data_IF_754697365279
#
_entry.id   IF_754697365279
#
_cell.length_a   1.000
_cell.length_b   1.000
_cell.length_c   1.000
_cell.angle_alpha   90.00
_cell.angle_beta   90.00
_cell.angle_gamma   90.00
#
_symmetry.space_group_name_H-M   'P 1'
#
loop_
_entity.id
_entity.type
_entity.pdbx_description
1 polymer ?
#
# COMPACT_ATOMS: atom_id res chain seq x y z
N UNK A 1 1.99 15.99 4.39
CA UNK A 1 1.13 15.66 2.74
C UNK A 1 0.95 16.50 2.08
N UNK A 2 0.99 16.39 0.39
CA UNK A 2 0.99 17.26 -0.11
C UNK A 2 0.15 16.82 -1.14
N UNK A 3 -0.81 17.30 -2.05
CA UNK A 3 -1.49 17.52 -2.67
C UNK A 3 -2.08 18.31 -3.48
N UNK A 4 -2.83 19.11 -4.54
CA UNK A 4 -2.92 20.25 -5.18
C UNK A 4 -3.91 20.80 -4.23
N UNK A 5 -3.13 21.93 -4.01
CA UNK A 5 -3.89 23.13 -3.33
C UNK A 5 -3.61 23.21 -2.40
N UNK A 6 -2.99 22.25 -1.53
CA UNK A 6 -2.94 21.57 0.19
C UNK A 6 -1.49 21.18 0.62
N UNK A 7 -0.89 21.64 1.42
CA UNK A 7 0.36 21.12 2.16
C UNK A 7 0.13 20.97 3.59
N UNK A 8 -0.20 19.57 3.95
CA UNK A 8 -0.74 19.58 5.26
C UNK A 8 0.69 19.05 6.25
N UNK A 9 1.20 20.15 7.15
CA UNK A 9 1.90 20.12 7.93
C UNK A 9 2.07 20.90 9.17
N UNK A 10 2.90 21.16 10.35
CA UNK A 10 3.24 21.88 11.60
C UNK A 10 2.29 22.66 11.61
N UNK A 11 2.44 24.14 10.91
CA UNK A 11 2.40 25.24 10.70
C UNK A 11 0.42 25.34 9.75
N UNK A 12 0.55 23.98 8.99
CA UNK A 12 -0.77 24.33 8.17
C UNK A 12 -1.68 22.65 8.59
N UNK A 13 -2.02 22.60 9.81
CA UNK A 13 -2.64 21.16 9.74
C UNK A 13 -4.11 21.03 9.55
N UNK A 14 -4.78 21.45 8.68
CA UNK A 14 -5.89 21.52 7.94
C UNK A 14 -6.14 21.89 6.65
N UNK A 15 -6.58 21.34 5.81
CA UNK A 15 -6.40 21.17 4.72
C UNK A 15 -8.38 20.33 3.97
N UNK A 16 -8.23 20.75 2.83
CA UNK A 16 -9.85 19.86 2.71
C UNK A 16 -9.84 18.20 2.38
N UNK A 17 -10.11 18.04 3.60
CA UNK A 17 -10.44 16.35 3.47
C UNK A 17 -9.17 15.53 4.09
N UNK A 18 -8.30 16.49 4.49
CA UNK A 18 -6.99 16.08 4.96
C UNK A 18 -7.39 16.65 6.58
N UNK A 19 -6.07 15.94 7.52
CA UNK A 19 -5.27 16.94 8.23
C UNK A 19 -4.61 16.18 9.35
N UNK A 20 -3.71 17.05 10.10
CA UNK A 20 -2.52 16.17 11.06
C UNK A 20 -3.10 16.03 12.17
N UNK A 21 -3.22 15.01 12.57
CA UNK A 21 -4.23 14.36 13.92
C UNK A 21 -3.41 14.98 15.42
N UNK A 22 -1.86 14.68 15.36
CA UNK A 22 -1.16 15.34 16.67
C UNK A 22 0.10 15.91 15.86
N UNK A 23 0.41 16.77 16.44
CA UNK A 23 2.15 17.08 16.11
C UNK A 23 2.57 16.82 17.25
N UNK A 24 4.09 15.90 16.76
CA UNK A 24 4.69 15.73 18.31
C UNK A 24 5.43 16.73 18.36
N UNK A 25 5.82 17.17 19.33
CA UNK A 25 6.94 18.05 19.60
C UNK A 25 7.98 18.01 20.51
N UNK A 26 7.68 16.60 21.13
CA UNK A 26 8.98 16.15 21.81
C UNK A 26 9.43 14.79 21.34
N UNK A 27 9.25 14.22 20.08
CA UNK A 27 10.32 13.70 19.07
C UNK A 27 9.97 11.83 19.82
N UNK A 28 8.70 11.73 21.01
CA UNK A 28 8.64 10.28 21.31
C UNK A 28 7.30 9.76 20.46
N UNK A 29 6.57 10.73 20.00
CA UNK A 29 5.24 9.90 19.48
C UNK A 29 4.63 10.06 18.04
N UNK A 30 3.75 9.17 17.45
CA UNK A 30 3.79 9.15 16.33
C UNK A 30 3.20 10.67 15.81
N UNK A 31 3.45 11.31 14.73
CA UNK A 31 3.00 12.27 14.00
C UNK A 31 1.50 11.21 13.29
N UNK A 32 0.54 12.08 13.01
CA UNK A 32 -0.87 11.58 11.88
C UNK A 32 -1.38 12.46 11.30
N UNK A 33 -1.14 12.12 9.76
CA UNK A 33 -2.14 12.89 8.78
C UNK A 33 -3.26 11.63 8.28
N UNK A 34 -4.10 12.23 8.74
CA UNK A 34 -5.61 11.69 8.23
C UNK A 34 -5.95 12.07 7.06
N UNK A 35 -6.22 11.30 5.65
CA UNK A 35 -6.61 12.12 4.73
C UNK A 35 -8.43 10.81 4.44
N UNK A 36 -9.48 12.17 4.84
CA UNK A 36 -10.81 11.38 4.95
C UNK A 36 -11.54 11.11 3.94
N UNK A 37 -11.05 11.45 3.16
CA UNK A 37 -11.62 11.64 1.28
C UNK A 37 -10.42 11.82 0.28
N UNK A 38 -10.03 10.90 -0.38
CA UNK A 38 -9.22 11.12 -1.63
C UNK A 38 -10.06 11.17 -2.57
N UNK A 39 -9.76 12.24 -3.14
CA UNK A 39 -10.02 12.92 -4.15
C UNK A 39 -9.99 12.24 -5.77
N UNK A 40 -11.04 11.99 -6.75
CA UNK A 40 -10.31 10.98 -7.82
C UNK A 40 -9.62 11.92 -8.57
N UNK A 41 -8.52 11.41 -9.50
CA UNK A 41 -7.40 12.37 -10.78
C UNK A 41 -6.67 13.05 -9.84
N UNK A 42 -6.74 13.26 -8.64
CA UNK A 42 -5.48 14.11 -7.64
C UNK A 42 -4.53 13.26 -7.41
N UNK A 43 -3.60 13.72 -7.39
CA UNK A 43 -2.03 12.64 -6.50
C UNK A 43 -1.89 13.58 -5.27
N UNK A 44 -1.24 12.40 -4.66
CA UNK A 44 -0.71 12.65 -2.85
C UNK A 44 0.42 12.15 -3.16
N UNK A 45 1.65 13.41 -2.45
CA UNK A 45 2.73 12.91 -1.91
C UNK A 45 3.25 13.13 -0.68
N UNK A 46 3.68 11.88 0.06
CA UNK A 46 4.04 12.05 1.45
C UNK A 46 5.69 12.66 1.56
N UNK A 47 5.69 13.22 2.66
CA UNK A 47 7.24 12.90 2.69
C UNK A 47 7.38 13.79 4.26
N UNK A 48 8.71 13.34 4.88
CA UNK A 48 9.39 13.52 6.10
C UNK A 48 10.56 14.24 5.98
N UNK A 49 10.26 15.83 6.80
CA UNK A 49 11.16 16.71 6.48
C UNK A 49 11.97 17.00 7.81
N UNK A 50 13.24 17.07 8.06
CA UNK A 50 13.65 16.89 9.44
C UNK A 50 14.06 18.55 9.43
N UNK A 51 12.90 19.12 10.19
CA UNK A 51 12.85 20.52 10.57
C UNK A 51 14.26 21.24 11.20
N UNK A 52 14.89 19.87 12.40
CA UNK A 52 16.13 21.12 12.98
C UNK A 52 16.92 20.73 12.07
N UNK A 53 17.77 20.13 10.77
CA UNK A 53 18.19 19.98 9.77
C UNK A 53 18.30 20.64 9.18
N UNK A 54 17.01 21.36 8.59
CA UNK A 54 16.77 22.38 7.79
C UNK A 54 17.88 22.52 6.45
N UNK A 55 18.82 23.59 7.42
CA UNK A 55 20.03 24.28 6.73
C UNK A 55 20.79 23.49 6.39
N UNK A 56 20.68 21.70 6.87
CA UNK A 56 22.16 20.90 6.60
C UNK A 56 22.01 19.91 5.46
N UNK A 57 21.53 20.06 4.27
CA UNK A 57 21.50 18.96 3.11
C UNK A 57 21.86 17.80 3.31
N UNK A 58 23.24 17.83 3.90
CA UNK A 58 24.44 16.20 3.91
C UNK A 58 23.71 15.58 5.61
N UNK A 59 23.30 16.65 6.11
CA UNK A 59 22.70 15.74 7.38
C UNK A 59 22.49 14.52 7.38
N UNK A 60 22.95 13.46 8.54
CA UNK A 60 22.70 11.94 8.67
C UNK A 60 21.75 11.70 9.88
N UNK A 61 21.15 12.86 10.27
CA UNK A 61 20.55 12.42 11.27
C UNK A 61 19.48 12.08 11.12
N UNK A 62 18.56 12.13 9.98
CA UNK A 62 17.09 11.91 9.19
C UNK A 62 16.90 9.84 9.04
N UNK A 63 18.41 9.95 8.85
CA UNK A 63 18.68 8.50 8.31
C UNK A 63 19.67 7.58 9.15
N UNK A 64 19.76 8.05 10.16
CA UNK A 64 20.33 7.46 11.61
C UNK A 64 19.30 7.27 13.02
N UNK A 65 17.74 8.25 12.70
CA UNK A 65 16.84 8.34 13.66
C UNK A 65 15.73 6.90 13.85
N UNK A 66 16.14 5.70 12.32
CA UNK A 66 15.19 4.77 12.33
C UNK A 66 13.88 4.72 12.07
N UNK A 67 13.29 6.29 11.46
CA UNK A 67 12.21 6.53 11.11
C UNK A 67 11.28 5.67 10.79
N UNK A 68 10.36 5.57 10.60
CA UNK A 68 9.13 4.49 9.96
C UNK A 68 7.75 5.45 9.59
N UNK A 69 7.09 5.44 8.27
CA UNK A 69 6.21 5.89 7.98
C UNK A 69 5.28 4.40 8.16
N UNK A 70 4.03 4.49 9.03
CA UNK A 70 2.93 3.37 8.74
C UNK A 70 1.49 4.05 7.79
N UNK A 71 1.32 3.28 6.62
CA UNK A 71 -0.03 3.90 5.87
C UNK A 71 -1.12 2.77 6.29
N UNK A 72 -2.24 3.21 6.86
CA UNK A 72 -3.13 3.03 7.36
C UNK A 72 -4.77 2.75 6.46
N UNK A 73 -5.40 1.87 6.09
CA UNK A 73 -6.62 2.01 5.16
C UNK A 73 -8.01 1.55 6.05
N UNK A 74 -8.33 2.66 6.59
CA UNK A 74 -9.58 2.28 8.26
C UNK A 74 -8.09 1.55 9.00
N UNK A 75 -9.06 0.76 9.75
CA UNK A 75 -7.93 0.09 10.69
C UNK A 75 -6.64 -0.79 9.83
N UNK A 76 -6.50 -1.07 8.76
CA UNK A 76 -5.53 -1.68 8.47
C UNK A 76 -4.28 -0.99 8.16
N UNK A 77 -3.08 -1.91 8.11
CA UNK A 77 -1.72 -1.28 8.22
C UNK A 77 -1.66 -2.08 6.66
N UNK A 78 -1.43 -1.01 5.58
CA UNK A 78 -1.66 -1.15 4.12
C UNK A 78 0.15 -0.88 3.48
N UNK A 79 1.06 -0.35 4.24
CA UNK A 79 2.44 -0.11 4.27
C UNK A 79 2.94 0.05 5.18
N UNK A 80 4.64 -0.64 5.19
CA UNK A 80 5.38 0.69 6.41
C UNK A 80 6.49 0.72 5.05
N UNK A 81 7.20 2.04 5.80
CA UNK A 81 8.46 2.60 5.17
C UNK A 81 9.39 2.77 5.68
N UNK A 82 10.50 2.20 6.03
CA UNK A 82 11.58 2.69 6.76
C UNK A 82 12.26 3.99 6.36
N UNK A 83 13.21 4.59 6.85
CA UNK A 83 13.87 5.61 6.24
C UNK A 83 15.25 4.98 5.63
N UNK A 84 15.82 5.42 4.43
CA UNK A 84 16.84 4.87 3.55
C UNK A 84 18.15 5.68 4.75
N UNK A 85 19.18 4.35 5.15
CA UNK A 85 20.02 4.41 6.04
C UNK A 85 21.56 4.31 5.51
N UNK A 86 21.30 4.10 4.17
CA UNK A 86 22.47 4.11 3.31
C UNK A 86 22.93 5.59 2.65
N UNK A 87 22.23 6.84 3.29
CA UNK A 87 22.08 7.91 2.19
C UNK A 87 22.12 9.18 3.70
N UNK A 88 22.45 10.46 3.01
CA UNK A 88 22.44 11.30 3.70
C UNK A 88 21.01 12.31 3.17
N UNK A 89 20.71 13.23 4.08
CA UNK A 89 19.67 14.09 3.99
C UNK A 89 18.73 14.68 4.52
N UNK A 90 18.06 15.24 4.62
CA UNK A 90 16.91 16.15 5.50
C UNK A 90 15.52 16.33 5.20
N UNK A 91 15.56 15.83 3.74
CA UNK A 91 14.03 15.41 3.20
C UNK A 91 14.06 14.02 2.59
N UNK A 92 12.85 13.22 3.62
CA UNK A 92 12.55 11.91 2.89
C UNK A 92 11.60 12.02 2.39
N UNK A 93 11.27 11.71 0.50
CA UNK A 93 10.09 11.43 -0.02
C UNK A 93 9.81 10.16 0.25
N UNK A 94 8.59 9.49 0.65
CA UNK A 94 8.24 8.35 1.12
C UNK A 94 7.28 7.60 -0.13
N UNK A 95 6.38 8.32 -0.50
CA UNK A 95 5.61 7.82 -1.70
C UNK A 95 4.53 8.87 -2.34
N UNK A 96 4.43 8.35 -3.07
CA UNK A 96 3.12 8.99 -3.76
C UNK A 96 1.62 8.05 -3.80
N UNK A 97 0.87 8.69 -3.78
CA UNK A 97 -0.83 8.09 -4.12
C UNK A 97 -1.06 8.68 -5.35
N UNK A 98 -1.40 7.71 -6.64
CA UNK A 98 -1.54 8.43 -7.62
C UNK A 98 -3.47 8.78 -7.80
N UNK A 99 -3.76 9.74 -9.12
CA UNK A 99 -5.01 9.81 -9.42
C UNK A 99 -6.20 8.91 -8.74
N UNK A 100 -5.45 7.79 -9.27
CA UNK A 100 -6.33 6.40 -9.27
C UNK A 100 -6.50 5.60 -7.79
N UNK A 101 -5.47 6.05 -6.79
CA UNK A 101 -5.42 5.48 -5.43
C UNK A 101 -3.98 4.53 -5.56
N UNK A 102 -3.07 3.82 -6.29
CA UNK A 102 -2.06 3.43 -6.90
C UNK A 102 -1.15 4.21 -5.82
N UNK A 103 -0.23 3.20 -4.80
CA UNK A 103 0.77 3.47 -4.41
C UNK A 103 1.72 3.71 -5.00
N UNK A 104 2.47 4.44 -5.30
CA UNK A 104 3.99 4.28 -5.94
C UNK A 104 5.10 4.69 -4.91
N UNK A 105 5.70 4.16 -4.73
CA UNK A 105 7.11 3.91 -3.51
C UNK A 105 8.02 4.45 -4.17
N UNK A 106 8.66 5.87 -3.49
CA UNK A 106 9.70 6.62 -3.77
C UNK A 106 10.79 6.35 -2.89
N UNK A 107 10.25 6.42 -1.38
CA UNK A 107 11.57 5.81 -0.53
C UNK A 107 13.02 6.44 -1.02
N UNK A 108 13.16 7.89 -0.73
CA UNK A 108 14.49 8.68 -1.39
C UNK A 108 14.51 9.90 -0.51
N UNK A 109 15.74 9.74 0.47
CA UNK A 109 16.06 10.58 0.98
C UNK A 109 17.07 11.36 0.32
N UNK A 110 17.04 12.84 0.05
CA UNK A 110 17.29 14.02 -0.13
C UNK A 110 17.68 15.07 0.39
N UNK A 111 18.94 15.92 0.07
CA UNK A 111 19.42 17.21 0.88
C UNK A 111 18.57 18.31 0.34
N UNK A 112 18.26 19.02 1.46
CA UNK A 112 17.49 20.05 0.65
C UNK A 112 17.51 21.56 1.65
N UNK A 113 17.61 22.96 1.15
CA UNK A 113 17.53 23.90 2.37
C UNK A 113 16.46 24.36 1.98
N UNK A 114 15.39 24.36 2.43
CA UNK A 114 13.88 24.74 2.38
C UNK A 114 13.48 24.65 4.09
N UNK A 115 12.43 25.88 4.27
CA UNK A 115 11.65 25.95 5.01
C UNK A 115 10.65 24.94 5.06
N UNK A 116 9.94 24.31 6.33
CA UNK A 116 8.53 23.62 5.93
C UNK A 116 7.54 24.06 5.03
N UNK A 117 7.25 24.98 4.69
CA UNK A 117 6.24 25.62 3.82
C UNK A 117 6.60 25.70 2.14
N UNK A 118 8.12 25.52 2.02
CA UNK A 118 8.46 25.34 0.71
C UNK A 118 8.95 23.98 0.33
N UNK A 119 8.99 23.10 1.18
CA UNK A 119 8.96 21.45 0.78
C UNK A 119 8.13 21.07 -0.40
N UNK A 120 6.76 22.19 -0.35
CA UNK A 120 5.95 21.58 -1.41
C UNK A 120 6.73 21.51 -2.83
N UNK A 121 7.24 23.08 -3.11
CA UNK A 121 7.79 23.08 -4.32
C UNK A 121 9.15 21.43 -4.73
N UNK A 122 9.41 21.26 -3.96
CA UNK A 122 10.44 19.77 -3.78
C UNK A 122 10.05 19.48 -4.41
N UNK A 123 8.76 18.47 -3.93
CA UNK A 123 8.10 17.35 -4.16
C UNK A 123 6.76 17.77 -5.13
N UNK A 124 6.51 18.77 -5.47
CA UNK A 124 5.30 19.16 -6.52
C UNK A 124 5.07 18.26 -7.59
N UNK A 125 6.38 18.22 -8.38
CA UNK A 125 6.66 17.55 -9.22
C UNK A 125 6.10 16.46 -9.77
N UNK A 126 6.08 15.81 -8.70
CA UNK A 126 5.38 14.09 -8.37
C UNK A 126 4.06 14.38 -8.52
N UNK A 127 3.06 15.41 -8.16
CA UNK A 127 1.83 15.25 -8.20
C UNK A 127 1.65 15.23 -9.58
N UNK A 128 2.21 15.26 -10.68
CA UNK A 128 1.81 14.71 -12.04
C UNK A 128 1.84 13.37 -12.13
N UNK A 129 1.14 12.68 -12.14
CA UNK A 129 1.06 11.14 -12.58
C UNK A 129 2.24 10.62 -13.69
N UNK A 130 2.01 11.65 -14.71
CA UNK A 130 3.03 11.31 -16.32
C UNK A 130 4.54 11.22 -15.88
N UNK A 131 4.96 11.90 -14.74
CA UNK A 131 6.27 11.76 -13.72
C UNK A 131 6.51 10.20 -13.36
N UNK A 132 7.55 10.06 -14.18
CA UNK A 132 8.16 8.41 -13.89
C UNK A 132 8.51 8.67 -12.60
N UNK A 133 8.04 7.88 -11.44
CA UNK A 133 8.89 7.40 -10.47
C UNK A 133 9.44 6.46 -10.71
N UNK A 134 10.59 5.95 -10.26
CA UNK A 134 11.88 4.95 -10.78
C UNK A 134 11.54 3.93 -9.20
N UNK A 135 11.20 2.59 -9.79
CA UNK A 135 10.50 1.78 -8.96
C UNK A 135 11.83 1.22 -8.40
N UNK A 136 11.72 1.39 -7.18
CA UNK A 136 12.77 0.53 -6.25
C UNK A 136 13.23 -0.77 -6.33
N UNK A 137 14.13 -0.92 -6.87
CA UNK A 137 14.75 -2.22 -7.25
C UNK A 137 14.97 -2.74 -5.71
N UNK A 138 14.08 -4.33 -6.14
CA UNK A 138 13.77 -5.23 -5.01
C UNK A 138 14.95 -6.04 -5.11
N UNK A 139 15.73 -6.67 -4.47
CA UNK A 139 17.40 -7.09 -4.50
C UNK A 139 16.87 -8.76 -4.68
N UNK A 140 17.46 -9.69 -5.23
CA UNK A 140 17.14 -11.00 -5.40
C UNK A 140 17.12 -11.49 -4.29
N UNK A 141 18.03 -11.21 -3.10
CA UNK A 141 17.68 -11.95 -2.06
C UNK A 141 16.18 -11.83 -1.25
N UNK A 142 16.16 -9.85 -1.30
CA UNK A 142 14.75 -9.62 -0.65
C UNK A 142 13.53 -10.29 -1.40
N UNK A 143 13.38 -10.69 -2.87
CA UNK A 143 12.35 -11.32 -3.48
C UNK A 143 12.72 -12.75 -2.94
N UNK A 144 13.74 -13.83 -2.72
CA UNK A 144 13.55 -14.91 -2.28
C UNK A 144 13.35 -14.91 -0.76
N UNK A 145 13.93 -13.95 0.13
CA UNK A 145 13.06 -13.86 1.66
C UNK A 145 11.71 -13.55 0.95
N UNK A 146 11.18 -12.96 0.61
CA UNK A 146 9.72 -12.36 0.84
C UNK A 146 8.56 -13.90 0.27
N UNK A 147 9.71 -14.60 -0.87
CA UNK A 147 8.89 -16.07 -1.22
C UNK A 147 8.75 -16.92 -0.20
N UNK A 148 9.80 -16.83 0.61
CA UNK A 148 10.06 -18.10 1.86
C UNK A 148 8.44 -17.38 3.19
N UNK A 149 8.62 -15.98 3.45
CA UNK A 149 7.71 -15.31 4.19
C UNK A 149 6.41 -15.84 3.94
N UNK A 150 5.72 -15.88 2.21
CA UNK A 150 4.53 -16.12 1.53
C UNK A 150 4.34 -17.54 2.27
N UNK A 151 5.59 -18.85 1.64
CA UNK A 151 5.30 -19.69 2.08
C UNK A 151 4.69 -20.03 3.30
N UNK A 152 5.51 -19.62 4.45
CA UNK A 152 5.31 -19.82 5.97
C UNK A 152 3.60 -19.16 6.37
N UNK A 153 3.54 -17.86 5.71
CA UNK A 153 2.05 -17.48 5.42
C UNK A 153 1.28 -18.47 5.06
N UNK A 154 1.29 -19.19 4.15
CA UNK A 154 0.39 -20.29 3.54
C UNK A 154 0.48 -21.58 4.40
N UNK A 155 1.28 -21.77 4.97
CA UNK A 155 1.51 -22.72 6.25
C UNK A 155 0.84 -22.38 7.36
N UNK A 156 1.00 -21.33 7.68
CA UNK A 156 0.13 -21.03 9.18
C UNK A 156 -1.62 -21.06 9.02
N UNK A 157 -1.61 -20.28 7.73
CA UNK A 157 -3.51 -20.43 7.14
C UNK A 157 -3.85 -21.61 7.36
N UNK A 158 -3.13 -22.68 6.66
CA UNK A 158 -3.73 -24.51 6.19
C UNK A 158 -3.64 -24.71 7.52
N UNK A 159 -2.57 -24.15 8.88
CA UNK A 159 -2.79 -24.45 10.51
C UNK A 159 -3.94 -23.88 10.93
N UNK A 160 -4.81 -22.90 10.35
CA UNK A 160 -5.68 -22.02 10.80
C UNK A 160 -5.47 -20.80 11.90
N UNK A 161 -3.53 -20.69 11.85
CA UNK A 161 -3.30 -19.65 12.40
C UNK A 161 -3.79 -18.21 11.58
N UNK A 162 -4.42 -17.67 11.63
CA UNK A 162 -4.96 -16.88 10.67
C UNK A 162 -3.99 -15.50 11.08
N UNK A 163 -3.93 -14.95 11.83
CA UNK A 163 -3.28 -14.32 12.41
C UNK A 163 -2.04 -14.10 12.17
N UNK A 164 -1.25 -14.96 12.52
CA UNK A 164 -0.11 -15.21 11.68
C UNK A 164 0.55 -15.79 10.16
N UNK A 165 -0.33 -16.03 9.96
CA UNK A 165 -0.56 -16.26 8.37
C UNK A 165 -0.57 -14.76 7.74
N UNK A 166 -1.46 -13.12 8.17
CA UNK A 166 -1.61 -12.25 7.66
C UNK A 166 0.23 -11.30 8.42
N UNK A 167 0.64 -11.74 9.17
CA UNK A 167 1.89 -11.47 9.64
C UNK A 167 2.83 -11.68 8.75
N UNK A 168 2.87 -12.84 8.38
CA UNK A 168 4.08 -13.38 7.51
C UNK A 168 3.55 -13.34 6.05
N UNK A 169 2.30 -12.90 5.29
CA UNK A 169 1.91 -12.25 4.58
C UNK A 169 2.49 -10.25 3.76
N UNK A 170 2.19 -9.96 5.25
CA UNK A 170 2.61 -8.29 5.42
C UNK A 170 4.16 -8.09 5.43
N UNK A 171 4.87 -8.99 6.26
CA UNK A 171 6.35 -8.89 6.12
C UNK A 171 6.86 -9.44 3.99
N UNK A 172 6.31 -10.55 4.18
CA UNK A 172 6.30 -10.57 2.32
C UNK A 172 6.23 -9.57 1.89
N UNK A 173 5.29 -9.03 1.91
CA UNK A 173 5.08 -7.21 1.09
C UNK A 173 5.93 -6.43 1.36
N UNK A 174 6.48 -6.31 2.05
CA UNK A 174 7.72 -5.25 3.02
C UNK A 174 8.62 -5.56 2.60
N UNK A 175 9.08 -6.83 2.06
CA UNK A 175 10.41 -6.96 1.43
C UNK A 175 10.19 -6.88 -0.09
N UNK A 176 9.38 -6.92 -0.70
CA UNK A 176 9.18 -7.26 -2.41
C UNK A 176 7.28 -6.79 -2.15
N UNK A 177 6.99 -5.05 -2.43
CA UNK A 177 5.75 -4.31 -2.58
C UNK A 177 5.16 -4.51 -3.71
N UNK A 178 6.38 -4.87 -4.70
CA UNK A 178 5.38 -6.14 -6.36
C UNK A 178 5.05 -7.34 -6.34
N UNK A 179 5.26 -8.17 -5.00
CA UNK A 179 4.80 -9.78 -4.73
C UNK A 179 3.11 -10.09 -4.78
N UNK A 180 2.59 -9.62 -5.95
CA UNK A 180 1.25 -10.12 -6.08
C UNK A 180 0.32 -11.31 -5.82
N UNK A 181 1.45 -12.41 -5.63
CA UNK A 181 0.83 -13.85 -4.88
C UNK A 181 0.64 -13.15 -3.64
N UNK A 182 1.78 -12.96 -2.69
CA UNK A 182 1.66 -12.19 -1.29
C UNK A 182 0.52 -11.73 -0.60
N UNK A 183 -0.07 -10.50 -1.80
CA UNK A 183 -1.43 -9.48 -1.99
C UNK A 183 -2.55 -10.81 -1.81
N UNK A 184 -2.42 -11.49 -2.76
CA UNK A 184 -3.68 -12.64 -2.84
C UNK A 184 -3.61 -13.71 -2.14
N UNK A 185 -2.93 -14.01 -0.93
CA UNK A 185 -2.78 -14.92 -0.14
C UNK A 185 -3.14 -14.11 0.99
N UNK A 186 -3.42 -12.84 0.95
CA UNK A 186 -2.99 -12.15 2.13
C UNK A 186 -5.00 -11.62 2.34
N UNK A 187 -5.08 -11.08 1.08
CA UNK A 187 -6.61 -11.13 0.61
C UNK A 187 -7.48 -12.36 1.60
N UNK A 188 -7.14 -13.01 0.52
CA UNK A 188 -7.91 -14.85 0.98
C UNK A 188 -7.46 -14.55 3.08
N UNK A 189 -6.69 -14.44 3.31
CA UNK A 189 -6.73 -14.70 4.95
C UNK A 189 -7.19 -13.47 5.74
N UNK A 190 -7.60 -12.56 5.00
CA UNK A 190 -8.25 -11.17 5.67
C UNK A 190 -9.88 -11.55 5.52
N UNK A 191 -10.11 -12.16 4.42
CA UNK A 191 -11.48 -12.94 4.10
C UNK A 191 -11.95 -13.75 5.19
N UNK A 192 -11.04 -14.53 5.38
CA UNK A 192 -11.62 -15.97 6.56
C UNK A 192 -11.66 -14.82 8.02
N UNK A 193 -10.51 -14.21 8.23
CA UNK A 193 -10.70 -13.30 9.58
C UNK A 193 -12.11 -12.58 9.51
N UNK A 194 -12.98 -12.25 8.58
CA UNK A 194 -13.91 -11.43 8.59
C UNK A 194 -13.33 -9.46 8.12
N UNK A 195 -12.08 -9.60 7.78
CA UNK A 195 -11.82 -8.17 7.73
C UNK A 195 -12.03 -7.62 6.08
N UNK A 196 -13.58 -7.58 6.27
CA UNK A 196 -13.78 -7.45 4.23
C UNK A 196 -13.29 -6.45 3.23
N UNK A 197 -13.56 -5.30 4.00
CA UNK A 197 -12.34 -4.03 2.98
C UNK A 197 -11.00 -4.04 2.62
N UNK A 198 -10.55 -5.49 3.75
CA UNK A 198 -8.88 -5.21 3.47
C UNK A 198 -8.73 -6.50 2.70
N UNK A 199 -9.73 -7.44 2.51
CA UNK A 199 -9.37 -8.27 1.56
C UNK A 199 -10.12 -7.98 -0.17
N UNK A 200 -10.76 -7.44 0.00
CA UNK A 200 -11.04 -6.48 -1.20
C UNK A 200 -9.90 -6.09 -1.56
N UNK A 201 -9.15 -4.72 -1.31
CA UNK A 201 -8.12 -4.13 -1.01
C UNK A 201 -6.96 -5.19 -1.68
N UNK A 202 -6.73 -6.02 -0.96
CA UNK A 202 -5.37 -6.91 -1.20
C UNK A 202 -5.81 -7.42 -2.58
N UNK A 203 -6.71 -8.01 -2.36
CA UNK A 203 -7.32 -8.74 -4.10
C UNK A 203 -6.52 -7.86 -4.93
N UNK A 204 -7.66 -6.66 -5.42
CA UNK A 204 -7.16 -5.17 -5.90
C UNK A 204 -5.26 -5.03 -6.47
N UNK A 205 -4.99 -5.26 -5.41
CA UNK A 205 -3.46 -5.39 -5.31
C UNK A 205 -3.17 -6.16 -6.05
N UNK A 206 -3.31 -7.42 -5.69
CA UNK A 206 -2.79 -8.60 -6.87
C UNK A 206 -3.06 -8.43 -7.84
N UNK A 207 -4.20 -8.34 -8.25
CA UNK A 207 -4.79 -8.13 -9.39
C UNK A 207 -3.50 -7.32 -10.66
N UNK A 208 -3.26 -6.22 -9.86
CA UNK A 208 -2.70 -5.15 -10.47
C UNK A 208 -1.29 -5.40 -10.42
N UNK A 209 -0.63 -6.01 -9.43
CA UNK A 209 0.47 -6.73 -9.70
C UNK A 209 0.73 -7.63 -10.16
N UNK A 210 -0.06 -8.46 -10.31
CA UNK A 210 0.17 -9.85 -11.16
C UNK A 210 0.88 -10.03 -12.24
N UNK A 211 2.14 -10.97 -12.15
CA UNK A 211 3.12 -10.44 -13.45
C UNK A 211 3.48 -12.20 -13.51
N UNK A 212 4.45 -11.87 -14.44
CA UNK A 212 4.96 -13.36 -15.06
C UNK A 212 4.33 -14.85 -15.10
N UNK A 213 5.10 -15.66 -15.37
CA UNK A 213 4.06 -16.92 -15.30
C UNK A 213 2.92 -17.44 -14.49
N UNK A 214 2.57 -17.28 -13.31
CA UNK A 214 1.94 -16.94 -12.61
C UNK A 214 0.81 -15.99 -12.19
N UNK A 215 0.98 -14.66 -13.47
CA UNK A 215 -0.17 -13.73 -13.33
C UNK A 215 -1.67 -14.46 -13.61
N UNK A 216 -2.19 -15.05 -14.60
CA UNK A 216 -3.19 -15.39 -15.02
C UNK A 216 -3.80 -16.62 -13.11
N UNK A 217 -2.83 -17.28 -12.97
CA UNK A 217 -3.17 -17.47 -11.62
C UNK A 217 -3.70 -16.95 -10.16
N UNK A 218 -3.09 -15.52 -10.05
CA UNK A 218 -3.29 -14.72 -9.11
C UNK A 218 -4.64 -14.00 -9.96
N UNK A 219 -4.30 -13.25 -10.74
CA UNK A 219 -6.22 -12.21 -10.87
C UNK A 219 -6.98 -13.49 -10.80
N UNK A 220 -7.08 -14.71 -11.01
CA UNK A 220 -7.66 -15.85 -11.38
C UNK A 220 -8.32 -16.15 -10.06
N UNK A 221 -7.53 -16.28 -9.02
CA UNK A 221 -7.96 -16.68 -7.58
C UNK A 221 -8.33 -15.08 -7.05
N UNK A 222 -7.79 -14.09 -6.77
CA UNK A 222 -8.23 -12.31 -6.49
C UNK A 222 -9.26 -12.61 -6.99
N UNK A 223 -10.11 -12.19 -8.35
CA UNK A 223 -11.08 -12.30 -8.77
C UNK A 223 -12.02 -13.25 -7.59
N UNK A 224 -11.72 -14.73 -7.98
CA UNK A 224 -12.60 -15.54 -7.34
C UNK A 224 -12.72 -14.74 -5.44
N UNK A 225 -11.99 -14.16 -4.98
CA UNK A 225 -12.31 -13.86 -3.51
C UNK A 225 -12.93 -12.88 -3.51
N UNK A 226 -13.15 -11.89 -4.08
CA UNK A 226 -13.86 -10.69 -4.53
C UNK A 226 -15.25 -11.22 -4.34
N UNK A 227 -15.44 -11.87 -5.34
CA UNK A 227 -16.56 -12.29 -6.04
C UNK A 227 -17.39 -13.21 -4.84
N UNK A 228 -16.52 -13.38 -3.45
CA UNK A 228 -17.23 -14.64 -2.56
C UNK A 228 -17.23 -13.23 -2.13
N UNK A 229 -16.91 -12.34 -2.11
CA UNK A 229 -16.98 -11.65 -0.48
C UNK A 229 -18.42 -10.66 -1.04
N UNK A 230 -18.72 -10.37 -2.17
CA UNK A 230 -19.96 -9.85 -2.78
C UNK A 230 -21.04 -11.23 -2.99
N UNK A 231 -20.43 -12.00 -3.14
CA UNK A 231 -22.05 -13.13 -2.74
C UNK A 231 -22.34 -13.60 -1.71
N UNK A 232 -21.62 -13.49 -0.56
CA UNK A 232 -21.61 -13.63 0.97
C UNK A 232 -22.22 -12.08 1.21
N UNK A 233 -21.99 -10.62 0.89
CA UNK A 233 -22.88 -9.93 1.21
C UNK A 233 -24.41 -9.66 0.21
N UNK A 234 -25.15 -10.78 -0.34
CA UNK A 234 -25.56 -10.45 -1.29
C UNK A 234 -26.00 -10.01 -2.41
N UNK A 235 -25.07 -8.84 -2.98
CA UNK A 235 -24.87 -8.55 -3.79
C UNK A 235 -23.98 -9.66 -5.45
N UNK A 236 -25.03 -9.94 -5.64
CA UNK A 236 -25.37 -11.43 -6.93
C UNK A 236 -24.16 -10.59 -8.09
N UNK A 237 -24.49 -9.59 -8.59
CA UNK A 237 -24.62 -8.97 -9.96
C UNK A 237 -23.00 -8.37 -9.65
N UNK A 238 -22.86 -8.24 -8.83
CA UNK A 238 -20.92 -7.68 -8.75
C UNK A 238 -20.43 -9.40 -8.60
N UNK A 239 -20.80 -10.28 -7.49
CA UNK A 239 -20.57 -11.46 -7.40
C UNK A 239 -20.06 -12.42 -8.91
N UNK A 240 -21.41 -12.00 -9.63
CA UNK A 240 -21.45 -12.93 -10.97
C UNK A 240 -19.95 -12.39 -11.88
N UNK A 241 -20.36 -11.21 -12.11
CA UNK A 241 -19.39 -10.23 -12.91
C UNK A 241 -17.68 -10.41 -12.64
N UNK A 242 -17.02 -10.95 -11.29
CA UNK A 242 -15.87 -10.94 -10.57
C UNK A 242 -15.74 -12.44 -10.86
N UNK A 243 -16.82 -13.27 -10.70
CA UNK A 243 -16.78 -14.90 -11.13
C UNK A 243 -16.32 -15.04 -12.55
N UNK A 244 -16.79 -14.47 -13.38
CA UNK A 244 -16.56 -14.18 -14.93
C UNK A 244 -15.68 -14.02 -15.32
N UNK A 245 -15.03 -13.09 -14.51
CA UNK A 245 -13.76 -12.20 -15.04
C UNK A 245 -12.34 -13.48 -14.16
N UNK A 246 -12.98 -14.08 -12.92
CA UNK A 246 -11.93 -15.04 -12.73
C UNK A 246 -11.60 -16.11 -13.74
N UNK A 247 -13.05 -16.69 -13.91
CA UNK A 247 -12.90 -17.79 -15.56
C UNK A 247 -12.06 -17.40 -16.76
N UNK A 248 -12.21 -15.92 -17.22
CA UNK A 248 -11.50 -15.39 -18.05
C UNK A 248 -9.95 -15.30 -17.77
N UNK A 249 -9.47 -14.96 -16.64
CA UNK A 249 -8.10 -15.22 -16.42
C UNK A 249 -7.54 -16.80 -16.12
N UNK A 250 -8.55 -17.53 -15.60
CA UNK A 250 -8.10 -18.96 -16.07
C UNK A 250 -9.20 -19.83 -16.22
N UNK A 251 -9.39 -20.86 -16.83
CA UNK A 251 -10.42 -21.84 -16.62
C UNK A 251 -10.51 -22.49 -15.52
N UNK A 252 -11.55 -22.73 -14.50
CA UNK A 252 -11.54 -23.45 -13.77
C UNK A 252 -12.94 -24.21 -13.29
N UNK A 253 -13.28 -25.27 -12.82
CA UNK A 253 -14.65 -26.26 -12.53
C UNK A 253 -15.19 -25.43 -11.43
N UNK A 254 -14.27 -24.90 -10.07
CA UNK A 254 -14.66 -24.09 -9.41
C UNK A 254 -15.52 -22.73 -9.59
N UNK A 255 -14.93 -22.47 -10.60
CA UNK A 255 -15.79 -21.02 -11.05
C UNK A 255 -17.00 -21.22 -12.11
N UNK A 256 -17.06 -22.26 -12.91
CA UNK A 256 -18.28 -22.10 -13.34
C UNK A 256 -19.60 -22.85 -11.92
N UNK A 257 -19.27 -23.72 -11.38
CA UNK A 257 -20.21 -23.89 -10.47
C UNK A 257 -20.36 -22.63 -9.70
N UNK A 258 -20.02 -21.76 -9.55
CA UNK A 258 -19.98 -20.20 -8.54
C UNK A 258 -20.77 -19.38 -9.21
N UNK A 259 -20.56 -19.64 -10.71
CA UNK A 259 -21.38 -18.61 -12.00
C UNK A 259 -22.92 -19.22 -11.87
N UNK A 260 -22.91 -20.77 -11.95
CA UNK A 260 -24.35 -21.52 -11.67
C UNK A 260 -25.02 -20.66 -10.50
N UNK A 261 -24.53 -21.22 -9.42
CA UNK A 261 -25.16 -20.80 -8.27
C UNK A 261 -25.43 -19.03 -8.40
N UNK A 262 -24.76 -18.67 -8.62
CA UNK A 262 -25.07 -16.94 -8.63
C UNK A 262 -26.17 -16.51 -9.54
N UNK A 263 -26.14 -17.24 -10.92
CA UNK A 263 -27.12 -16.72 -12.12
C UNK A 263 -28.86 -17.63 -11.57
N UNK A 264 -28.49 -18.60 -10.47
CA UNK A 264 -30.22 -18.92 -10.06
C UNK A 264 -30.53 -18.19 -8.88
N UNK A 265 -30.37 -16.98 -7.98
CA UNK A 265 -30.06 -16.46 -7.15
C UNK A 265 -31.52 -15.19 -7.54
#
# INVERSE_FOLDING_TARGET
MIFPGNNIYFRNQQGEDAHLDVDDIDGYGPETITLEKKHYGESYVYAVHDYSNQTRPESRQLAASQAKVFVYMGQSLVRTYYVPQDRSGNLWTVFRMTGNGDFQDINTLSGVTVDAQDVLNEVSPLLDDKVEVAAVAVSSSAQADAKTLNRKGEEAYHAGNLQQAIDFYRQAIELNNGYGQAYSNLGLAYQKAGNTAESIWANRKAIALASGSSAATVRASSYYNIARIYEAAGQFADALRHYQLAKQQKANPVYDKAIERVQNR
#
